data_IF_473707352185
#
_entry.id   IF_473707352185
#
_cell.length_a   1.000
_cell.length_b   1.000
_cell.length_c   1.000
_cell.angle_alpha   90.00
_cell.angle_beta   90.00
_cell.angle_gamma   90.00
#
_symmetry.space_group_name_H-M   'P 1'
#
loop_
_entity.id
_entity.type
_entity.pdbx_description
1 polymer ?
#
# COMPACT_ATOMS: atom_id res chain seq x y z
N UNK A 1 11.20 -3.39 -17.56
CA UNK A 1 11.58 -2.77 -15.72
C UNK A 1 11.05 -1.16 -16.42
N UNK A 2 9.72 -0.70 -15.94
CA UNK A 2 9.68 0.66 -15.96
C UNK A 2 10.36 1.76 -15.66
N UNK A 3 10.47 2.75 -16.18
CA UNK A 3 10.94 3.76 -16.23
C UNK A 3 11.54 4.43 -14.74
N UNK A 4 10.46 4.48 -13.98
CA UNK A 4 9.78 4.75 -12.70
C UNK A 4 10.71 4.09 -11.90
N UNK A 5 10.81 2.79 -11.83
CA UNK A 5 11.82 1.96 -10.95
C UNK A 5 13.37 2.51 -10.82
N UNK A 6 13.03 3.53 -12.11
CA UNK A 6 14.94 3.78 -11.99
C UNK A 6 14.37 5.22 -11.95
N UNK A 7 13.45 5.93 -11.74
CA UNK A 7 13.32 7.86 -11.89
C UNK A 7 12.33 8.03 -10.21
N UNK A 8 13.02 7.78 -9.33
CA UNK A 8 12.59 7.74 -8.22
C UNK A 8 12.14 9.40 -7.44
N UNK A 9 12.21 10.34 -7.98
CA UNK A 9 11.44 11.44 -8.30
C UNK A 9 10.50 11.65 -8.47
N UNK A 10 10.30 11.21 -9.60
CA UNK A 10 8.61 10.87 -10.50
C UNK A 10 8.03 10.33 -9.85
N UNK A 11 8.25 9.04 -9.38
CA UNK A 11 7.14 8.29 -9.04
C UNK A 11 6.97 9.15 -7.34
N UNK A 12 7.72 9.39 -6.67
CA UNK A 12 7.70 10.20 -5.63
C UNK A 12 5.74 11.71 -6.25
N UNK A 13 6.65 11.64 -6.81
CA UNK A 13 5.37 13.08 -7.40
C UNK A 13 3.92 12.63 -7.61
N UNK A 14 4.06 11.41 -8.37
CA UNK A 14 2.66 10.57 -8.88
C UNK A 14 1.88 9.88 -7.51
N UNK A 15 2.48 9.10 -6.40
CA UNK A 15 2.25 9.26 -5.06
C UNK A 15 1.77 10.29 -4.74
N UNK A 16 2.40 11.10 -4.59
CA UNK A 16 1.91 12.86 -3.62
C UNK A 16 0.55 13.02 -4.91
N UNK A 17 0.53 13.34 -5.92
CA UNK A 17 -0.71 13.88 -6.81
C UNK A 17 -1.98 12.47 -6.60
N UNK A 18 -1.71 11.36 -6.06
CA UNK A 18 -2.19 10.49 -5.52
C UNK A 18 -3.06 10.31 -4.53
N UNK A 19 -2.64 10.60 -3.60
CA UNK A 19 -2.84 11.03 -2.36
C UNK A 19 -3.29 12.29 -1.92
N UNK A 20 -3.08 13.17 -2.88
CA UNK A 20 -3.80 14.84 -2.68
C UNK A 20 -4.98 14.67 -3.40
N UNK A 21 -5.56 13.66 -4.37
CA UNK A 21 -6.46 13.51 -5.18
C UNK A 21 -7.74 12.48 -4.73
N UNK A 22 -7.11 11.42 -3.81
CA UNK A 22 -7.47 10.20 -3.84
C UNK A 22 -7.79 9.75 -2.34
N UNK A 23 -6.39 9.65 -1.49
CA UNK A 23 -6.36 9.46 -0.38
C UNK A 23 -6.98 10.33 0.90
N UNK A 24 -7.01 11.40 0.41
CA UNK A 24 -7.05 12.73 1.70
C UNK A 24 -8.66 12.99 1.34
N UNK A 25 -9.33 12.69 0.33
CA UNK A 25 -10.29 13.47 -0.08
C UNK A 25 -11.23 11.94 0.89
N UNK A 26 -10.96 10.65 0.47
CA UNK A 26 -11.49 9.25 1.14
C UNK A 26 -11.49 9.43 2.45
N UNK A 27 -10.26 9.68 3.21
CA UNK A 27 -9.44 9.30 4.65
C UNK A 27 -10.89 11.04 5.52
N UNK A 28 -10.82 12.27 4.97
CA UNK A 28 -12.01 13.01 5.02
C UNK A 28 -13.46 13.01 5.57
N UNK A 29 -13.75 11.94 4.58
CA UNK A 29 -15.08 11.37 4.73
C UNK A 29 -15.61 10.44 5.98
N UNK A 30 -14.15 9.69 6.59
CA UNK A 30 -14.55 9.38 7.94
C UNK A 30 -13.98 10.28 9.06
N UNK A 31 -13.09 11.19 8.88
CA UNK A 31 -12.18 11.73 10.23
C UNK A 31 -12.42 12.93 9.40
N UNK A 32 -12.42 14.25 10.60
CA UNK A 32 -12.40 15.34 10.81
C UNK A 32 -10.66 15.17 11.12
N UNK A 33 -9.79 16.24 10.39
CA UNK A 33 -8.38 16.36 10.47
C UNK A 33 -8.57 18.07 10.91
N UNK A 34 -7.90 18.33 12.18
CA UNK A 34 -7.47 19.74 12.49
C UNK A 34 -6.30 19.79 12.07
N UNK A 35 -5.63 21.26 12.97
CA UNK A 35 -4.51 21.70 12.42
C UNK A 35 -3.33 20.66 13.14
N UNK A 36 -3.32 20.11 14.62
CA UNK A 36 -2.90 19.23 15.50
C UNK A 36 -2.81 18.05 14.98
N UNK A 37 -3.44 17.51 13.50
CA UNK A 37 -3.77 16.08 13.39
C UNK A 37 -2.51 14.89 12.81
N UNK A 38 -2.31 14.47 13.33
CA UNK A 38 -0.61 13.39 13.61
C UNK A 38 -1.44 12.05 12.39
N UNK A 39 -0.32 12.23 11.47
CA UNK A 39 -0.37 11.10 10.00
C UNK A 39 0.88 10.18 10.23
N UNK A 40 0.68 9.05 10.39
CA UNK A 40 1.80 8.07 10.27
C UNK A 40 1.52 7.42 8.88
N UNK A 41 2.80 7.26 8.21
CA UNK A 41 2.63 5.67 7.23
C UNK A 41 3.76 5.40 7.56
N UNK A 42 2.78 3.80 7.62
CA UNK A 42 3.79 2.90 7.80
C UNK A 42 4.34 2.29 6.28
N UNK A 43 5.33 1.86 5.57
CA UNK A 43 5.77 1.33 4.80
C UNK A 43 6.16 2.61 3.72
N UNK A 44 6.72 3.47 3.84
CA UNK A 44 5.87 4.93 3.45
C UNK A 44 6.98 5.03 1.98
N UNK A 45 7.79 4.43 1.55
CA UNK A 45 8.39 4.49 0.98
C UNK A 45 9.55 5.82 0.96
N UNK A 46 9.45 6.31 -0.18
CA UNK A 46 10.11 7.89 -0.40
C UNK A 46 9.18 8.68 0.02
N UNK A 47 8.14 8.22 1.00
CA UNK A 47 6.96 9.89 1.39
C UNK A 47 6.51 10.06 0.37
N UNK A 48 5.98 9.87 -0.92
CA UNK A 48 5.14 10.15 -1.61
C UNK A 48 3.75 10.66 -1.40
N UNK A 49 2.88 9.87 -0.93
CA UNK A 49 1.72 10.03 0.02
C UNK A 49 1.82 10.89 0.99
N UNK A 50 2.65 11.01 1.77
CA UNK A 50 2.60 12.12 2.91
C UNK A 50 3.61 13.29 2.60
N UNK A 51 3.65 14.05 1.57
CA UNK A 51 3.56 15.45 0.94
C UNK A 51 2.50 16.10 1.13
N UNK A 52 1.20 16.02 0.82
CA UNK A 52 0.44 16.57 0.26
C UNK A 52 -0.04 16.64 1.88
N UNK A 53 0.02 16.16 3.05
CA UNK A 53 -0.42 15.80 4.16
C UNK A 53 0.25 17.04 4.84
N UNK A 54 1.55 16.52 4.69
CA UNK A 54 2.81 17.82 5.56
C UNK A 54 2.29 19.42 4.62
N UNK A 55 2.02 19.38 3.27
CA UNK A 55 1.46 20.49 2.75
C UNK A 55 0.14 21.52 3.29
N UNK A 56 -0.20 20.62 3.73
CA UNK A 56 -0.97 21.47 4.23
C UNK A 56 -1.37 21.47 6.04
N UNK A 57 -0.30 21.22 6.50
CA UNK A 57 0.55 21.64 7.71
C UNK A 57 0.05 20.72 8.93
N UNK A 58 -0.21 19.61 8.45
CA UNK A 58 -0.47 18.14 9.36
C UNK A 58 0.88 17.62 9.88
N UNK A 59 0.94 17.22 11.35
CA UNK A 59 2.36 16.12 11.47
C UNK A 59 2.33 15.05 10.84
N UNK A 60 3.18 14.83 10.32
CA UNK A 60 3.54 13.73 9.12
C UNK A 60 4.88 12.72 9.84
N UNK A 61 4.70 11.37 10.22
CA UNK A 61 6.20 10.78 10.13
C UNK A 61 5.87 9.48 9.15
N UNK A 62 6.80 9.20 8.28
CA UNK A 62 6.97 8.06 7.60
C UNK A 62 7.98 6.93 7.99
N UNK A 63 7.54 5.68 8.11
CA UNK A 63 8.09 4.95 8.99
C UNK A 63 8.52 3.61 7.38
N UNK A 64 9.62 3.12 7.06
CA UNK A 64 9.87 2.01 6.14
C UNK A 64 11.31 1.02 6.87
N UNK A 65 11.95 -0.07 6.28
CA UNK A 65 12.78 -0.77 6.73
C UNK A 65 13.95 0.31 6.41
N UNK A 66 13.78 0.31 4.81
CA UNK A 66 15.00 0.94 3.73
C UNK A 66 15.90 2.32 3.98
N UNK A 67 16.52 2.22 4.88
CA UNK A 67 17.78 3.29 4.99
C UNK A 67 18.11 4.05 3.97
N UNK A 68 17.86 3.79 2.67
CA UNK A 68 18.08 4.22 1.07
C UNK A 68 16.74 5.23 1.19
N UNK A 69 15.18 4.43 1.39
CA UNK A 69 14.34 5.19 1.36
C UNK A 69 13.85 6.22 2.03
N UNK A 70 13.78 6.01 2.96
CA UNK A 70 14.23 7.13 3.94
C UNK A 70 14.69 7.93 3.61
N UNK A 71 16.56 8.09 3.49
CA UNK A 71 17.02 9.27 3.08
C UNK A 71 16.52 9.80 1.59
N UNK A 72 16.22 9.13 0.76
CA UNK A 72 15.28 9.57 -0.27
C UNK A 72 14.35 10.31 -0.22
N UNK A 73 13.42 9.95 0.57
CA UNK A 73 12.08 10.66 1.28
C UNK A 73 12.15 12.06 1.84
N UNK A 74 13.98 12.28 2.95
CA UNK A 74 13.81 13.45 3.31
C UNK A 74 14.60 14.37 2.45
N UNK A 75 15.54 14.14 1.52
CA UNK A 75 15.64 15.13 0.43
C UNK A 75 14.54 15.09 -0.76
N UNK A 76 13.48 14.66 -0.97
CA UNK A 76 12.71 14.92 -2.14
C UNK A 76 11.63 15.96 -0.62
N UNK A 77 11.29 15.81 0.25
CA UNK A 77 10.87 16.62 1.20
C UNK A 77 11.27 17.86 1.36
N UNK A 78 12.69 18.02 1.32
CA UNK A 78 13.59 19.52 1.71
C UNK A 78 13.57 19.95 -0.23
N UNK A 79 13.78 18.84 -0.91
CA UNK A 79 13.58 19.69 -2.32
C UNK A 79 11.92 20.55 -2.27
N UNK A 80 11.16 19.66 -1.70
CA UNK A 80 9.50 20.13 -2.09
C UNK A 80 9.29 21.47 -0.67
N UNK A 81 10.97 21.71 -0.10
CA UNK A 81 10.16 23.12 1.40
C UNK A 81 9.07 22.28 2.35
N UNK A 82 8.64 21.05 1.92
CA UNK A 82 7.95 20.21 3.30
C UNK A 82 8.49 20.19 4.37
N UNK A 83 7.68 19.58 6.14
CA UNK A 83 8.15 19.24 6.76
C UNK A 83 7.55 17.99 7.03
N UNK A 84 8.55 16.99 7.60
CA UNK A 84 7.68 15.34 8.05
C UNK A 84 9.29 14.90 8.08
N UNK A 85 8.47 14.00 9.49
CA UNK A 85 9.89 13.14 10.34
C UNK A 85 9.69 11.72 9.24
N UNK A 86 10.78 11.18 9.40
CA UNK A 86 11.75 10.03 8.71
C UNK A 86 11.98 9.10 9.39
N UNK A 87 11.59 7.10 9.91
CA UNK A 87 12.55 6.93 10.65
C UNK A 87 12.75 5.81 9.71
N UNK A 88 13.72 4.88 9.62
CA UNK A 88 14.49 3.49 8.88
C UNK A 88 13.95 2.85 10.50
N UNK A 89 13.37 2.03 10.50
CA UNK A 89 12.86 1.17 11.65
C UNK A 89 11.98 0.11 10.77
N UNK A 90 12.56 -1.26 11.72
CA UNK A 90 11.31 -2.38 12.11
C UNK A 90 9.96 -1.41 12.73
N UNK A 91 8.68 -1.30 12.35
CA UNK A 91 7.59 -0.85 12.96
C UNK A 91 6.97 -1.79 14.19
N UNK A 92 7.59 -3.12 14.06
CA UNK A 92 7.59 -4.06 15.55
C UNK A 92 8.32 -3.20 16.42
N UNK A 93 9.33 -2.54 16.24
CA UNK A 93 10.19 -2.14 17.39
C UNK A 93 10.03 -0.72 18.08
N UNK A 94 8.78 -0.04 17.63
CA UNK A 94 8.44 1.84 17.84
C UNK A 94 7.20 1.89 18.88
N UNK A 95 7.29 1.15 19.91
CA UNK A 95 6.77 1.00 21.13
C UNK A 95 6.14 2.71 21.79
N UNK A 96 7.29 3.68 21.62
CA UNK A 96 7.91 4.88 21.50
C UNK A 96 6.24 5.60 20.86
N UNK A 97 6.10 5.30 20.54
CA UNK A 97 4.74 5.93 18.76
C UNK A 97 3.42 5.63 19.17
N UNK A 98 3.10 4.63 20.79
CA UNK A 98 1.66 4.38 20.63
C UNK A 98 0.82 5.50 21.09
N UNK A 99 -0.06 5.44 21.23
CA UNK A 99 -1.41 6.07 21.09
C UNK A 99 -0.89 7.52 20.55
N UNK A 100 -0.76 8.11 19.72
CA UNK A 100 -0.09 8.99 19.25
C UNK A 100 -0.84 9.89 18.02
N UNK A 101 -1.10 8.61 16.75
CA UNK A 101 -1.49 8.98 15.49
C UNK A 101 -3.18 9.06 15.38
N UNK A 102 -3.46 10.32 14.75
CA UNK A 102 -5.18 10.46 14.12
C UNK A 102 -5.46 9.40 13.02
N UNK A 103 -4.07 9.45 12.44
CA UNK A 103 -4.52 8.37 11.32
C UNK A 103 -3.26 7.92 11.00
N UNK A 104 -3.57 6.26 10.39
CA UNK A 104 -2.56 5.38 9.97
C UNK A 104 -2.87 4.99 8.93
N UNK A 105 -1.53 5.23 7.73
CA UNK A 105 -1.78 4.90 6.10
C UNK A 105 -0.79 3.95 6.34
N UNK A 106 -1.22 2.63 5.31
CA UNK A 106 -0.78 2.08 4.98
C UNK A 106 -1.15 1.78 3.07
N UNK A 107 -0.13 1.97 2.36
CA UNK A 107 -0.48 1.75 1.22
C UNK A 107 0.30 0.71 0.84
N UNK A 108 0.11 -0.30 -0.18
CA UNK A 108 1.00 -1.34 -0.91
C UNK A 108 2.02 -1.91 -0.42
N UNK A 109 1.52 -2.73 1.01
CA UNK A 109 2.62 -2.70 2.23
C UNK A 109 2.04 -4.13 2.96
N UNK A 110 0.76 -4.70 3.12
CA UNK A 110 0.21 -5.94 3.59
C UNK A 110 0.67 -7.13 3.10
N UNK A 111 0.63 -7.17 1.48
CA UNK A 111 1.23 -7.89 0.41
C UNK A 111 2.80 -8.79 0.49
N UNK A 112 3.18 -7.75 1.13
CA UNK A 112 4.64 -7.75 1.82
C UNK A 112 5.19 -8.42 3.05
N UNK A 113 4.00 -8.48 3.87
CA UNK A 113 4.05 -8.59 5.55
C UNK A 113 3.46 -9.87 5.24
N UNK A 114 4.73 -11.24 5.67
CA UNK A 114 4.52 -12.76 6.04
C UNK A 114 3.46 -12.70 7.43
N UNK A 115 3.62 -11.87 8.59
CA UNK A 115 2.84 -12.38 9.78
C UNK A 115 2.00 -11.35 9.47
N UNK A 116 1.24 -11.07 8.95
CA UNK A 116 -0.17 -10.36 8.33
C UNK A 116 -0.88 -9.88 10.05
N UNK A 117 -1.42 -11.00 10.40
CA UNK A 117 -2.03 -10.87 12.11
C UNK A 117 -1.48 -10.41 12.88
N UNK A 118 0.12 -10.73 13.06
CA UNK A 118 0.89 -9.70 14.32
C UNK A 118 0.63 -7.95 13.85
N UNK A 119 0.89 -8.02 12.44
CA UNK A 119 0.92 -6.44 12.07
C UNK A 119 -0.11 -5.54 12.13
N UNK A 120 -1.13 -6.38 11.20
CA UNK A 120 -2.84 -5.44 11.73
C UNK A 120 -2.94 -5.69 13.27
N UNK A 121 -2.67 -6.63 14.00
CA UNK A 121 -3.62 -6.76 15.30
C UNK A 121 -2.17 -5.46 16.51
N UNK A 122 -0.87 -4.82 15.75
CA UNK A 122 0.06 -4.28 16.12
C UNK A 122 -0.55 -2.49 15.95
N UNK A 123 -1.36 -2.31 14.40
CA UNK A 123 -1.84 -0.82 14.28
C UNK A 123 -2.68 -0.44 15.31
N UNK A 124 -3.52 -1.05 15.74
CA UNK A 124 -4.48 -0.11 16.82
C UNK A 124 -3.76 0.01 17.89
N UNK A 125 -2.12 0.02 18.29
CA UNK A 125 -1.62 0.66 19.48
C UNK A 125 -1.00 1.73 18.98
N UNK A 126 -0.96 2.24 18.00
CA UNK A 126 -0.36 3.70 17.63
C UNK A 126 -1.12 4.77 17.40
N UNK A 127 -2.37 4.22 17.43
CA UNK A 127 -3.79 4.95 17.30
C UNK A 127 -3.95 5.90 18.35
N UNK A 128 -4.30 7.62 18.50
CA UNK A 128 -4.76 8.22 19.14
C UNK A 128 -6.03 7.62 19.53
N UNK A 129 -6.97 7.98 20.15
CA UNK A 129 -8.63 8.08 20.82
C UNK A 129 -9.14 8.42 19.10
N UNK A 130 -10.09 7.38 19.23
CA UNK A 130 -11.13 7.34 17.61
C UNK A 130 -10.49 7.94 16.35
N UNK A 131 -9.01 7.49 16.63
CA UNK A 131 -8.27 7.51 15.09
C UNK A 131 -8.45 6.42 14.08
N UNK A 132 -7.77 6.69 13.21
CA UNK A 132 -8.54 5.34 12.08
C UNK A 132 -7.40 4.61 10.67
N UNK A 133 -7.47 3.68 10.51
CA UNK A 133 -6.44 3.41 9.69
C UNK A 133 -7.24 3.35 8.15
N UNK A 134 -6.15 3.84 7.35
CA UNK A 134 -6.60 4.09 5.69
C UNK A 134 -5.48 2.89 5.54
N UNK A 135 -6.27 1.92 4.91
CA UNK A 135 -5.18 0.62 4.59
C UNK A 135 -5.64 0.38 2.86
N UNK A 136 -4.68 0.08 1.99
CA UNK A 136 -5.00 0.01 -0.37
C UNK A 136 -3.67 -0.69 0.07
N UNK A 137 -4.13 -1.90 -1.03
CA UNK A 137 -3.64 -2.45 -1.35
C UNK A 137 -4.43 -3.10 -2.91
N UNK A 138 -3.04 -3.96 -3.61
CA UNK A 138 -3.89 -4.78 -4.53
C UNK A 138 -4.32 -6.19 -4.31
N UNK A 139 -5.20 -6.40 -5.03
CA UNK A 139 -5.76 -8.01 -4.53
C UNK A 139 -5.09 -9.10 -5.75
N UNK A 140 -4.32 -9.93 -4.67
CA UNK A 140 -3.46 -10.77 -5.34
C UNK A 140 -3.99 -11.49 -6.59
N UNK A 141 -5.36 -11.71 -7.03
CA UNK A 141 -5.82 -12.78 -8.09
C UNK A 141 -5.63 -11.38 -9.07
N UNK A 142 -5.66 -10.24 -8.62
CA UNK A 142 -5.63 -9.44 -10.18
C UNK A 142 -4.80 -9.74 -11.38
N UNK A 143 -4.67 -8.70 -12.47
CA UNK A 143 -3.77 -9.13 -13.43
C UNK A 143 -2.20 -9.34 -13.38
N UNK A 144 -2.23 -8.39 -12.29
CA UNK A 144 -0.67 -8.32 -11.89
C UNK A 144 -0.21 -8.34 -10.60
N UNK A 145 -1.24 -8.57 -9.82
CA UNK A 145 -1.02 -8.84 -8.12
C UNK A 145 0.38 -9.83 -7.97
N UNK A 146 1.45 -10.40 -8.93
CA UNK A 146 2.22 -11.14 -8.44
C UNK A 146 3.11 -9.61 -8.74
N UNK A 147 3.05 -8.43 -9.05
CA UNK A 147 4.50 -7.24 -9.14
C UNK A 147 5.33 -8.00 -10.05
N UNK A 148 4.88 -8.46 -11.37
CA UNK A 148 6.04 -9.15 -12.61
C UNK A 148 5.97 -8.61 -13.83
N UNK A 149 5.56 -6.81 -13.06
CA UNK A 149 6.00 -5.71 -14.10
C UNK A 149 7.66 -5.12 -13.77
N UNK A 150 8.01 -5.91 -12.45
CA UNK A 150 9.49 -5.82 -12.07
C UNK A 150 10.15 -6.12 -12.88
N UNK A 151 9.82 -7.93 -13.83
CA UNK A 151 11.06 -8.49 -14.49
C UNK A 151 11.36 -7.32 -16.10
N UNK A 152 12.78 -8.07 -16.28
CA UNK A 152 13.61 -7.55 -17.34
C UNK A 152 12.52 -8.07 -18.58
N UNK A 153 12.38 -9.29 -18.27
CA UNK A 153 11.81 -9.93 -19.72
C UNK A 153 10.53 -9.02 -19.89
N UNK A 154 10.42 -8.69 -20.92
CA UNK A 154 9.10 -7.82 -21.77
C UNK A 154 8.22 -9.02 -21.81
N UNK A 155 8.33 -10.18 -22.10
CA UNK A 155 7.43 -11.00 -22.17
C UNK A 155 6.34 -11.37 -20.67
N UNK A 156 7.31 -11.49 -19.72
CA UNK A 156 6.83 -11.89 -17.98
C UNK A 156 6.01 -10.65 -17.72
N UNK A 157 6.88 -9.48 -18.08
CA UNK A 157 6.60 -7.99 -17.80
C UNK A 157 5.33 -7.56 -17.73
N UNK A 158 4.60 -7.95 -19.02
CA UNK A 158 3.47 -7.87 -19.39
C UNK A 158 2.33 -8.92 -19.73
N UNK A 159 2.28 -10.20 -18.87
CA UNK A 159 1.72 -11.29 -19.16
C UNK A 159 1.11 -11.31 -17.81
N UNK A 160 0.04 -11.06 -17.88
CA UNK A 160 -1.51 -11.19 -17.21
C UNK A 160 -1.43 -12.39 -16.08
N UNK A 161 -2.03 -12.76 -15.22
CA UNK A 161 -1.76 -13.71 -14.32
C UNK A 161 -0.84 -14.90 -14.24
N UNK A 162 0.69 -14.63 -14.67
CA UNK A 162 1.71 -15.53 -14.82
C UNK A 162 1.88 -15.92 -13.29
N UNK A 163 2.12 -15.26 -12.13
CA UNK A 163 1.69 -15.50 -10.91
C UNK A 163 0.95 -16.53 -10.55
N UNK A 164 -0.26 -16.58 -11.02
CA UNK A 164 -1.28 -17.52 -10.25
C UNK A 164 -0.61 -18.96 -10.84
N UNK A 165 0.24 -19.43 -11.28
CA UNK A 165 0.86 -20.60 -11.58
C UNK A 165 1.65 -21.14 -10.82
N UNK A 166 1.32 -22.78 -10.53
CA UNK A 166 1.67 -23.13 -9.81
C UNK A 166 3.78 -23.09 -9.18
N UNK A 167 4.13 -22.91 -7.82
CA UNK A 167 5.41 -22.33 -7.14
C UNK A 167 6.07 -22.89 -8.41
N UNK A 168 6.57 -23.95 -8.55
CA UNK A 168 7.61 -24.80 -9.07
C UNK A 168 7.35 -23.90 -10.73
N UNK A 169 6.53 -24.30 -11.36
CA UNK A 169 6.05 -23.73 -12.93
C UNK A 169 6.71 -22.28 -12.87
N UNK A 170 5.79 -21.24 -11.92
CA UNK A 170 6.32 -20.24 -11.80
C UNK A 170 7.87 -19.59 -12.23
N UNK A 171 8.64 -20.38 -10.74
CA UNK A 171 9.79 -20.03 -10.66
C UNK A 171 10.82 -20.82 -11.56
N UNK A 172 10.14 -22.08 -12.59
CA UNK A 172 10.86 -22.48 -13.99
C UNK A 172 11.03 -21.21 -14.79
N UNK A 173 9.77 -21.10 -15.39
CA UNK A 173 9.38 -19.70 -15.64
C UNK A 173 10.52 -18.57 -16.33
N UNK A 174 10.18 -17.75 -14.70
CA UNK A 174 10.91 -16.96 -14.33
C UNK A 174 12.83 -17.09 -14.55
N UNK A 175 13.39 -18.25 -14.57
CA UNK A 175 14.63 -18.87 -14.80
C UNK A 175 14.47 -18.82 -16.25
N UNK A 176 13.69 -19.67 -16.88
CA UNK A 176 13.71 -19.70 -18.64
C UNK A 176 13.86 -18.32 -18.76
N UNK A 177 13.06 -16.98 -18.50
CA UNK A 177 13.38 -15.95 -19.19
C UNK A 177 14.81 -15.13 -18.52
N UNK A 178 15.72 -15.88 -17.98
CA UNK A 178 16.63 -15.28 -17.12
C UNK A 178 16.27 -13.96 -16.89
N UNK A 179 15.86 -13.87 -15.33
CA UNK A 179 15.60 -12.96 -14.58
C UNK A 179 16.30 -13.44 -13.58
N UNK A 180 17.18 -12.26 -12.93
CA UNK A 180 18.06 -12.04 -12.03
C UNK A 180 17.97 -13.08 -10.21
N UNK A 181 18.42 -13.15 -9.57
CA UNK A 181 18.30 -14.51 -8.64
C UNK A 181 17.83 -13.62 -7.55
N UNK A 182 17.96 -12.11 -7.33
CA UNK A 182 16.82 -10.85 -6.61
C UNK A 182 15.49 -11.08 -6.83
N UNK A 183 15.47 -10.82 -8.27
CA UNK A 183 14.12 -10.74 -8.57
C UNK A 183 13.24 -11.79 -8.33
N UNK A 184 13.66 -12.64 -8.67
CA UNK A 184 12.93 -14.25 -8.29
C UNK A 184 12.98 -14.46 -7.25
N UNK A 185 13.64 -14.44 -6.11
CA UNK A 185 13.23 -14.16 -4.47
C UNK A 185 12.34 -13.04 -3.88
N UNK A 186 12.55 -11.66 -4.75
CA UNK A 186 11.18 -11.01 -3.98
C UNK A 186 9.88 -11.81 -4.71
N UNK A 187 9.57 -12.05 -6.16
CA UNK A 187 8.52 -12.29 -6.69
C UNK A 187 8.13 -13.62 -5.95
N UNK A 188 8.91 -14.43 -6.02
CA UNK A 188 8.74 -15.56 -4.95
C UNK A 188 8.09 -15.75 -3.64
N UNK A 189 8.74 -14.55 -2.99
CA UNK A 189 8.29 -13.83 -1.44
C UNK A 189 6.69 -13.33 -1.70
N UNK A 190 6.55 -12.37 -2.25
CA UNK A 190 5.29 -11.91 -2.54
C UNK A 190 3.95 -12.92 -2.82
N UNK A 191 4.76 -13.92 -3.66
CA UNK A 191 3.54 -15.25 -3.83
C UNK A 191 3.47 -15.77 -2.80
N UNK A 192 4.32 -15.81 -2.19
CA UNK A 192 4.24 -16.72 -0.45
C UNK A 192 3.46 -16.04 0.38
N UNK A 193 3.44 -14.38 0.23
CA UNK A 193 2.78 -13.36 1.62
C UNK A 193 1.25 -13.68 0.92
N UNK A 194 0.80 -13.12 -0.63
CA UNK A 194 -0.52 -12.94 -1.51
C UNK A 194 -1.45 -12.74 -0.16
N UNK A 195 -1.83 -11.46 -0.65
CA UNK A 195 -2.88 -10.83 -0.15
C UNK A 195 -4.33 -10.89 -0.99
N UNK A 196 -5.46 -11.21 -0.58
CA UNK A 196 -6.50 -11.33 -0.94
C UNK A 196 -7.55 -10.58 -0.22
N UNK A 197 -8.68 -10.04 -0.82
CA UNK A 197 -9.99 -9.10 0.15
C UNK A 197 -9.96 -10.10 1.06
N UNK A 198 -10.61 -11.31 0.70
CA UNK A 198 -10.84 -12.44 2.13
C UNK A 198 -9.90 -12.67 2.99
N UNK A 199 -8.78 -12.93 2.80
CA UNK A 199 -7.74 -13.60 3.81
C UNK A 199 -7.51 -11.86 4.44
N UNK A 200 -7.51 -10.65 3.75
CA UNK A 200 -7.46 -9.31 4.97
C UNK A 200 -8.59 -9.34 5.56
N UNK A 201 -10.00 -9.13 5.15
CA UNK A 201 -11.47 -9.40 5.73
C UNK A 201 -11.36 -10.80 6.93
N UNK A 202 -10.93 -12.18 6.42
CA UNK A 202 -10.47 -13.09 8.00
C UNK A 202 -9.67 -12.77 8.77
N UNK A 203 -8.54 -12.27 8.51
CA UNK A 203 -7.40 -12.24 9.44
C UNK A 203 -8.17 -10.69 10.44
N UNK A 204 -8.74 -9.53 10.18
CA UNK A 204 -9.39 -8.61 11.11
C UNK A 204 -10.60 -9.14 11.68
N UNK A 205 -11.18 -9.44 11.23
CA UNK A 205 -12.31 -10.33 11.99
C UNK A 205 -11.53 -11.48 12.94
N UNK A 206 -10.57 -12.29 12.69
CA UNK A 206 -9.80 -13.14 13.87
C UNK A 206 -9.17 -12.67 14.72
N UNK A 207 -8.81 -10.98 14.70
CA UNK A 207 -8.55 -9.86 15.60
C UNK A 207 -9.71 -9.64 16.47
N UNK A 208 -10.81 -9.82 16.14
CA UNK A 208 -12.13 -8.42 16.58
C UNK A 208 -11.89 -7.48 17.45
N UNK A 209 -11.20 -6.67 16.98
CA UNK A 209 -10.87 -5.37 17.41
C UNK A 209 -10.94 -4.18 16.48
N UNK A 210 -11.39 -4.52 14.99
CA UNK A 210 -11.88 -3.69 13.53
C UNK A 210 -12.82 -3.84 13.24
N UNK A 211 -13.95 -2.89 13.32
CA UNK A 211 -14.54 -2.49 12.00
C UNK A 211 -14.39 -1.71 10.62
N UNK A 212 -14.97 -2.16 9.46
CA UNK A 212 -14.85 -2.06 8.72
C UNK A 212 -15.59 -0.83 8.24
N UNK A 213 -14.95 0.61 8.38
CA UNK A 213 -16.47 1.50 8.02
C UNK A 213 -16.85 1.81 6.91
N UNK A 214 -15.70 0.96 5.81
CA UNK A 214 -15.86 1.52 3.99
C UNK A 214 -14.98 0.63 3.65
N UNK A 215 -15.49 0.10 2.88
CA UNK A 215 -14.45 -0.87 1.41
C UNK A 215 -14.41 -0.06 0.13
N UNK A 216 -14.01 0.64 -0.88
CA UNK A 216 -14.24 0.52 -2.19
C UNK A 216 -13.14 -0.16 -2.55
N UNK A 217 -13.73 -0.94 -3.82
CA UNK A 217 -13.10 -1.65 -4.64
C UNK A 217 -13.02 -0.82 -6.08
N UNK A 218 -11.63 -0.59 -6.44
CA UNK A 218 -11.09 -0.56 -7.96
C UNK A 218 -10.87 -1.20 -9.17
N UNK A 219 -11.76 -1.04 -10.10
CA UNK A 219 -11.26 -1.73 -11.43
C UNK A 219 -10.40 -0.99 -12.01
N UNK A 220 -9.87 0.15 -12.05
CA UNK A 220 -8.86 0.62 -12.38
C UNK A 220 -8.46 2.10 -10.99
N UNK A 221 -7.32 1.34 -10.64
CA UNK A 221 -7.03 1.99 -9.67
C UNK A 221 -6.40 3.43 -9.67
N UNK A 222 -6.98 4.33 -8.96
CA UNK A 222 -6.60 5.88 -8.59
C UNK A 222 -5.28 6.27 -9.47
N UNK A 223 -4.40 5.51 -8.90
CA UNK A 223 -2.87 6.02 -9.33
C UNK A 223 -2.78 5.48 -10.73
N UNK A 224 -3.33 4.75 -11.55
CA UNK A 224 -3.34 4.37 -12.83
C UNK A 224 -4.20 5.89 -13.81
N UNK A 225 -4.54 6.53 -13.64
CA UNK A 225 -4.49 8.13 -13.49
C UNK A 225 -3.71 9.14 -13.53
N UNK A 226 -2.88 9.17 -12.71
CA UNK A 226 -1.24 9.97 -12.48
C UNK A 226 -0.07 8.57 -13.54
N UNK A 227 -0.56 7.83 -13.23
CA UNK A 227 0.77 6.92 -14.06
C UNK A 227 0.15 6.33 -15.79
N UNK A 228 -0.73 6.28 -15.85
CA UNK A 228 -0.96 6.32 -17.65
C UNK A 228 -2.22 6.83 -17.98
N UNK A 229 -2.91 7.97 -17.25
CA UNK A 229 -3.71 9.06 -17.68
C UNK A 229 -5.31 7.97 -17.69
N UNK A 230 -5.39 7.07 -17.13
CA UNK A 230 -6.24 6.49 -16.75
C UNK A 230 -7.93 6.35 -16.13
N UNK A 231 -8.93 6.97 -16.52
CA UNK A 231 -9.97 7.76 -15.31
C UNK A 231 -9.93 6.57 -14.55
N UNK A 232 -9.74 6.78 -12.85
CA UNK A 232 -10.25 5.88 -12.03
C UNK A 232 -11.67 5.08 -12.14
N UNK A 233 -11.98 3.53 -12.08
CA UNK A 233 -13.43 3.19 -12.27
C UNK A 233 -13.53 2.59 -10.99
N UNK A 234 -14.39 2.28 -10.03
CA UNK A 234 -14.94 1.34 -9.17
C UNK A 234 -15.18 0.43 -9.67
N UNK A 235 -15.36 -0.57 -9.08
CA UNK A 235 -15.98 -1.93 -9.14
C UNK A 235 -17.51 -2.08 -9.37
N UNK A 236 -17.65 -1.95 -10.68
CA UNK A 236 -19.80 -2.66 -10.44
C UNK A 236 -19.61 -3.17 -9.05
N UNK A 237 -21.18 -3.01 -8.75
CA UNK A 237 -21.37 -3.18 -7.05
C UNK A 237 -22.03 -5.00 -7.40
N UNK A 238 -22.19 -5.27 -8.61
CA UNK A 238 -22.61 -6.74 -8.75
C UNK A 238 -21.52 -8.00 -9.01
N UNK A 239 -20.35 -7.21 -9.01
CA UNK A 239 -18.74 -7.80 -8.86
C UNK A 239 -18.44 -7.42 -7.46
N UNK A 240 -18.58 -6.50 -7.12
CA UNK A 240 -17.53 -6.58 -5.98
C UNK A 240 -18.56 -7.15 -4.66
N UNK A 241 -19.68 -7.67 -5.12
CA UNK A 241 -20.25 -8.35 -4.01
C UNK A 241 -19.83 -10.35 -3.71
N UNK A 242 -19.41 -10.31 -5.55
CA UNK A 242 -18.72 -11.74 -5.32
C UNK A 242 -17.67 -12.39 -4.55
N UNK A 243 -17.56 -12.60 -3.84
CA UNK A 243 -16.39 -13.36 -2.92
C UNK A 243 -15.11 -14.15 -3.91
N UNK A 244 -14.32 -14.03 -3.83
CA UNK A 244 -13.22 -14.46 -4.59
C UNK A 244 -13.24 -13.79 -6.04
N UNK A 245 -14.02 -14.00 -6.80
CA UNK A 245 -13.90 -13.48 -8.20
C UNK A 245 -13.77 -11.64 -7.85
N UNK A 246 -14.33 -10.92 -7.10
CA UNK A 246 -14.10 -9.87 -7.23
C UNK A 246 -12.53 -9.57 -7.22
N UNK A 247 -11.41 -10.03 -6.59
CA UNK A 247 -9.78 -10.33 -6.98
C UNK A 247 -9.19 -10.24 -7.69
N UNK A 248 -9.85 -10.70 -8.58
CA UNK A 248 -9.49 -10.86 -10.37
C UNK A 248 -10.00 -9.41 -11.12
N UNK A 249 -10.36 -8.52 -10.45
CA UNK A 249 -11.21 -7.51 -11.16
C UNK A 249 -10.38 -6.15 -10.09
N UNK A 250 -9.75 -6.51 -8.85
CA UNK A 250 -9.92 -5.64 -8.08
C UNK A 250 -8.03 -5.25 -8.33
N UNK A 251 -7.67 -4.23 -8.52
CA UNK A 251 -6.64 -3.47 -9.21
C UNK A 251 -6.08 -2.87 -7.48
N UNK A 252 -7.07 -2.26 -7.16
CA UNK A 252 -6.35 -1.87 -5.85
C UNK A 252 -8.00 -2.05 -4.92
N UNK A 253 -7.68 -2.12 -3.55
CA UNK A 253 -8.96 -2.28 -2.48
C UNK A 253 -8.27 -1.07 -1.68
N UNK A 254 -9.64 -0.16 -1.11
CA UNK A 254 -9.36 1.00 -0.08
C UNK A 254 -9.89 0.53 0.72
N UNK A 255 -9.93 0.38 1.77
CA UNK A 255 -10.25 -0.10 3.39
C UNK A 255 -10.37 1.16 4.24
N UNK A 256 -11.18 1.31 4.86
CA UNK A 256 -11.54 2.31 6.00
C UNK A 256 -11.47 1.14 7.37
N UNK A 257 -10.64 1.50 8.52
CA UNK A 257 -10.88 0.77 9.87
C UNK A 257 -10.82 1.84 10.76
N UNK A 258 -11.51 0.92 11.76
CA UNK A 258 -12.22 1.90 12.61
C UNK A 258 -11.67 1.14 14.03
N UNK A 259 -11.41 1.30 15.48
CA UNK A 259 -11.93 0.52 16.49
C UNK A 259 -12.40 0.69 17.01
N UNK A 260 -12.88 -0.90 17.29
CA UNK A 260 -13.96 -1.53 18.48
C UNK A 260 -13.41 -0.72 19.89
N UNK A 261 -14.59 0.16 20.68
CA UNK A 261 -14.54 0.31 22.06
C UNK A 261 -14.21 -0.75 22.48
#
# INVERSE_FOLDING_TARGET
MQERHKNRKLYFHELAQTSQKYFIPYIKQFKQLGQDSRILEIGCGDGGNLLPFAQMGYYTLGVDISERRIADAQKFFTDCNAKGDFLASDVFLLEELYGTFDVIICHDVIEHIGEKKRFLSLLPQFLAKNGIVFMSFPAWQMPFGGHQQICRSKVISHLPFVHLLPKALYRLLLKACAEDDDSIKELMSIKATKTSIEIFEQILKSIGKYTITDRTLWLINPHYETKFGMHPLKLPKCLSLIPYVRDFFTTSCFFMLNMDE
#
